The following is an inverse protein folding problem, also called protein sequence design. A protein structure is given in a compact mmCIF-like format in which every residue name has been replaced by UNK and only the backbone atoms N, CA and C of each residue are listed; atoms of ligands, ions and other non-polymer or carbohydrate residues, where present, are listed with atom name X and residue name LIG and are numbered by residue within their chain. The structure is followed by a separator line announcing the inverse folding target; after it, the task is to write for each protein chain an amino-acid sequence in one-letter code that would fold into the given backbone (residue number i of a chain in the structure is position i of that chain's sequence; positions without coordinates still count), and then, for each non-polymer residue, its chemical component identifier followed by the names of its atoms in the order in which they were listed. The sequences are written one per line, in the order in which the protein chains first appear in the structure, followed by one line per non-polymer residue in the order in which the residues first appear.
data_IF_118461035156
#
_entry.id   IF_118461035156
#
_cell.length_a   1.000
_cell.length_b   1.000
_cell.length_c   1.000
_cell.angle_alpha   90.00
_cell.angle_beta   90.00
_cell.angle_gamma   90.00
#
_symmetry.space_group_name_H-M   'P 1'
#
loop_
_entity.id
_entity.type
_entity.pdbx_description
1 polymer ?
#
# COMPACT_ATOMS: atom_id res chain seq x y z
N UNK A 1 -11.34 8.13 17.87
CA UNK A 1 -10.71 8.51 16.86
C UNK A 1 -11.19 7.19 16.21
N UNK A 2 -11.44 7.27 14.85
CA UNK A 2 -11.87 6.38 13.52
C UNK A 2 -10.86 5.50 13.38
N UNK A 3 -10.37 3.99 13.21
CA UNK A 3 -9.33 3.63 12.58
C UNK A 3 -9.09 3.83 10.95
N UNK A 4 -8.17 4.01 10.21
CA UNK A 4 -8.13 4.34 9.23
C UNK A 4 -7.62 2.84 8.53
N UNK A 5 -8.46 2.90 7.08
CA UNK A 5 -8.67 1.86 6.89
C UNK A 5 -7.73 2.16 5.31
N UNK A 6 -6.72 1.79 5.23
CA UNK A 6 -5.83 2.19 4.02
C UNK A 6 -5.88 0.84 3.41
N UNK A 7 -5.97 0.44 2.21
CA UNK A 7 -5.07 -0.35 0.95
C UNK A 7 -3.56 -0.17 1.26
N UNK A 8 -3.12 -1.45 0.67
CA UNK A 8 -1.07 -1.41 0.86
C UNK A 8 -1.25 -2.04 -1.01
N UNK A 9 -1.56 -0.79 -1.92
CA UNK A 9 -1.17 -1.39 -3.33
C UNK A 9 0.18 -1.88 -3.90
N UNK A 10 0.08 -2.70 -5.28
CA UNK A 10 1.65 -2.61 -5.90
C UNK A 10 2.45 -3.90 -5.14
N UNK A 11 2.33 -4.15 -3.83
CA UNK A 11 3.29 -5.61 -3.47
C UNK A 11 2.88 -7.24 -3.90
N UNK A 12 3.96 -7.16 -4.38
CA UNK A 12 4.51 -8.59 -5.69
C UNK A 12 3.90 -9.49 -4.18
N UNK A 13 3.11 -10.74 -4.54
CA UNK A 13 3.04 -11.85 -3.52
C UNK A 13 2.20 -11.74 -2.56
N UNK A 14 1.92 -11.08 -2.21
CA UNK A 14 0.67 -10.56 -0.96
C UNK A 14 -0.66 -10.02 -1.60
N UNK A 15 -1.58 -10.54 -0.92
CA UNK A 15 -3.22 -10.27 -1.58
C UNK A 15 -3.73 -9.45 -0.62
N UNK A 16 -3.03 -7.92 -0.65
CA UNK A 16 -3.70 -6.99 0.29
C UNK A 16 -5.06 -5.89 -0.51
N UNK A 17 -5.76 -7.30 -1.12
CA UNK A 17 -7.27 -6.88 -1.78
C UNK A 17 -7.76 -6.35 -0.42
N UNK A 18 -7.81 -6.33 0.44
CA UNK A 18 -9.12 -5.89 1.64
C UNK A 18 -7.75 -4.65 2.04
N UNK A 19 -8.13 -3.45 2.72
CA UNK A 19 -7.90 -2.66 3.65
C UNK A 19 -6.98 -3.20 4.45
N UNK A 20 -6.00 -2.54 4.67
CA UNK A 20 -5.59 -2.94 6.91
C UNK A 20 -5.91 -1.85 7.09
N UNK A 21 -6.30 -2.35 8.24
CA UNK A 21 -6.12 -0.56 9.71
C UNK A 21 -5.07 -0.56 10.18
N UNK A 22 -4.87 1.14 9.77
CA UNK A 22 -3.61 1.37 10.92
C UNK A 22 -4.07 1.53 11.91
N UNK A 23 -2.80 1.33 13.11
CA UNK A 23 -3.42 2.05 14.54
C UNK A 23 -3.15 3.22 14.39
N UNK A 24 -1.92 3.77 13.88
CA UNK A 24 -2.03 5.45 14.16
C UNK A 24 -2.58 6.08 12.82
N UNK A 25 -2.97 6.68 12.34
CA UNK A 25 -3.29 7.64 11.64
C UNK A 25 -2.02 8.12 10.13
N UNK A 26 -2.11 7.77 8.98
CA UNK A 26 -0.94 7.85 8.21
C UNK A 26 -1.40 8.91 7.74
N UNK A 27 0.16 9.58 7.64
CA UNK A 27 -0.06 11.07 6.72
C UNK A 27 0.01 11.23 5.84
N UNK A 28 -1.06 11.95 5.39
CA UNK A 28 -1.56 12.32 3.74
C UNK A 28 -0.28 12.59 2.68
N UNK A 29 1.12 12.67 3.32
CA UNK A 29 2.17 13.04 2.68
C UNK A 29 3.28 11.74 2.61
N UNK A 30 2.51 10.26 2.72
CA UNK A 30 2.39 9.24 2.59
C UNK A 30 1.65 8.60 1.71
N UNK A 31 0.88 9.11 1.57
CA UNK A 31 -0.71 8.66 0.87
C UNK A 31 -0.84 8.78 -0.58
N UNK A 32 -1.06 8.46 -2.03
CA UNK A 32 -1.26 8.76 -2.97
C UNK A 32 -2.09 9.88 -2.83
N UNK A 33 -2.20 11.28 -3.38
CA UNK A 33 -3.14 11.74 -3.70
C UNK A 33 -4.42 11.65 -4.24
N UNK A 34 -4.02 10.60 -5.22
CA UNK A 34 -5.37 10.19 -6.33
C UNK A 34 -6.17 9.55 -5.22
N UNK A 35 -5.71 8.26 -4.57
CA UNK A 35 -6.76 7.12 -4.10
C UNK A 35 -6.27 6.71 -2.40
N UNK A 36 -5.48 7.69 -2.14
CA UNK A 36 -5.10 8.06 -0.45
C UNK A 36 -4.53 6.83 0.32
N UNK A 37 -4.29 6.11 -0.61
CA UNK A 37 -3.83 4.42 -0.75
C UNK A 37 -2.48 4.58 -0.50
N UNK A 38 -1.37 3.49 0.19
CA UNK A 38 0.07 3.39 0.16
C UNK A 38 0.43 2.57 -0.96
N UNK A 39 1.44 2.66 -1.20
CA UNK A 39 2.09 1.72 -2.11
C UNK A 39 3.89 1.79 -1.92
N UNK A 40 4.69 0.72 -2.14
CA UNK A 40 5.94 0.35 -2.05
C UNK A 40 6.63 1.15 -3.46
N UNK A 41 5.81 1.42 -4.82
CA UNK A 41 5.91 1.48 -5.96
C UNK A 41 5.74 3.08 -6.30
N UNK A 42 5.43 4.28 -5.10
CA UNK A 42 5.49 5.41 -5.06
C UNK A 42 6.59 6.24 -5.88
N UNK A 43 5.74 7.01 -6.77
CA UNK A 43 6.73 8.23 -7.45
C UNK A 43 5.94 9.77 -6.69
N UNK A 44 7.28 10.71 -6.64
CA UNK A 44 7.20 11.96 -6.46
C UNK A 44 7.00 12.96 -7.43
N UNK A 45 5.95 13.71 -8.44
CA UNK A 45 6.69 14.39 -9.28
C UNK A 45 7.06 16.02 -8.42
N UNK A 46 7.53 16.63 -9.70
CA UNK A 46 8.31 17.64 -9.51
C UNK A 46 8.25 18.67 -8.13
N UNK A 47 6.68 18.87 -7.67
CA UNK A 47 5.89 19.25 -6.68
C UNK A 47 5.58 19.07 -5.37
N UNK A 48 5.83 18.13 -5.00
CA UNK A 48 5.74 17.04 -3.87
C UNK A 48 4.78 16.33 -3.64
N UNK A 49 4.00 16.28 -5.01
CA UNK A 49 2.79 14.98 -5.16
C UNK A 49 3.53 14.05 -4.83
N UNK A 50 2.77 12.93 -4.23
CA UNK A 50 3.23 11.63 -4.98
C UNK A 50 1.97 10.75 -5.19
N UNK A 51 1.67 10.16 -6.02
CA UNK A 51 1.54 8.80 -6.54
C UNK A 51 1.83 7.62 -6.51
N UNK A 52 0.70 6.79 -6.40
CA UNK A 52 1.16 5.36 -6.59
C UNK A 52 0.96 4.68 -8.30
N UNK A 53 2.43 4.35 -8.44
CA UNK A 53 2.07 3.41 -9.95
C UNK A 53 0.57 3.29 -10.77
N UNK A 54 -0.49 2.34 -10.13
CA UNK A 54 -1.35 2.04 -10.44
C UNK A 54 -2.20 3.74 -10.73
N UNK A 55 -2.13 4.45 -9.97
CA UNK A 55 -2.45 5.68 -10.31
C UNK A 55 -2.24 6.11 -11.64
N UNK A 56 -0.95 6.29 -11.34
CA UNK A 56 -0.21 6.88 -13.06
C UNK A 56 -0.78 6.16 -13.78
N UNK A 57 -0.78 5.29 -13.83
CA UNK A 57 -1.02 4.41 -14.97
C UNK A 57 -2.48 4.42 -15.49
N UNK A 58 -3.05 4.96 -15.07
CA UNK A 58 -4.36 5.18 -15.08
C UNK A 58 -4.60 6.05 -16.03
N UNK A 59 -3.81 7.04 -15.76
CA UNK A 59 -4.53 8.34 -16.31
C UNK A 59 -3.25 9.14 -17.54
N UNK A 60 -1.97 8.20 -17.34
CA UNK A 60 -1.26 8.46 -18.27
C UNK A 60 -1.02 8.46 -20.06
N UNK A 61 -0.68 9.19 -20.69
CA UNK A 61 -1.32 9.60 -22.14
C UNK A 61 0.44 9.62 -22.74
N UNK A 62 1.10 9.01 -23.29
CA UNK A 62 2.49 8.95 -23.89
C UNK A 62 3.47 9.15 -23.33
N UNK A 63 3.35 8.50 -21.71
CA UNK A 63 4.21 8.48 -20.92
C UNK A 63 4.45 10.16 -20.23
N UNK A 64 3.29 10.57 -20.27
CA UNK A 64 3.15 12.27 -19.58
C UNK A 64 1.97 11.92 -18.28
N UNK A 65 2.56 12.40 -17.55
CA UNK A 65 1.14 12.43 -15.89
C UNK A 65 0.93 13.82 -16.23
N UNK A 66 -0.71 14.07 -15.86
CA UNK A 66 -1.21 15.52 -15.49
C UNK A 66 -1.98 14.97 -13.80
N UNK A 67 -1.14 15.93 -12.91
CA UNK A 67 -1.06 15.98 -11.55
C UNK A 67 -2.34 16.31 -11.63
N UNK A 68 -3.36 15.88 -10.92
CA UNK A 68 -5.07 16.09 -10.62
C UNK A 68 -5.36 17.49 -9.78
N UNK A 69 -4.01 17.86 -8.68
CA UNK A 69 -4.05 18.76 -7.79
C UNK A 69 -3.55 20.23 -8.42
N UNK A 70 -2.63 20.03 -9.16
CA UNK A 70 -2.67 21.78 -9.45
C UNK A 70 -2.23 21.52 -11.10
N UNK A 71 -2.56 20.37 -12.18
CA UNK A 71 -2.80 20.46 -13.73
C UNK A 71 -1.36 20.22 -14.31
N UNK A 72 0.14 19.73 -13.28
CA UNK A 72 0.99 20.02 -13.96
C UNK A 72 1.42 19.24 -15.01
N UNK A 73 1.82 18.67 -15.86
CA UNK A 73 2.06 17.66 -17.06
C UNK A 73 3.59 16.79 -16.64
N UNK A 74 4.23 16.04 -15.58
CA UNK A 74 5.47 15.89 -16.39
C UNK A 74 5.54 14.53 -16.76
N UNK A 75 6.77 14.27 -17.26
CA UNK A 75 7.03 12.62 -17.81
C UNK A 75 7.28 11.95 -16.86
N UNK A 76 6.68 10.70 -16.61
CA UNK A 76 6.31 9.51 -15.41
C UNK A 76 8.01 9.27 -15.25
N UNK A 77 8.61 8.70 -16.40
CA UNK A 77 10.47 8.83 -16.31
C UNK A 77 11.33 9.82 -15.60
N UNK A 78 10.52 10.87 -15.34
CA UNK A 78 11.59 12.12 -14.82
C UNK A 78 10.71 12.46 -13.22
N UNK A 79 9.47 11.89 -12.84
CA UNK A 79 9.34 11.41 -11.41
C UNK A 79 10.27 10.94 -10.60
N UNK A 80 10.21 10.95 -9.40
CA UNK A 80 11.27 10.28 -8.48
C UNK A 80 10.37 9.53 -7.78
N UNK A 81 11.20 8.37 -7.29
CA UNK A 81 11.14 7.70 -6.42
C UNK A 81 10.68 7.63 -4.83
N UNK A 82 9.59 7.56 -4.46
CA UNK A 82 9.26 8.08 -2.87
C UNK A 82 10.00 7.08 -2.36
N UNK A 83 10.94 6.39 -1.87
CA UNK A 83 11.59 4.80 -1.51
C UNK A 83 11.49 5.94 0.08
N UNK A 84 11.70 6.72 0.52
CA UNK A 84 11.24 8.03 2.00
C UNK A 84 10.27 7.55 2.57
N UNK A 85 8.84 7.91 1.94
CA UNK A 85 7.80 7.85 1.99
C UNK A 85 7.06 6.41 2.47
N UNK A 86 7.62 5.15 1.51
CA UNK A 86 7.56 3.78 2.13
C UNK A 86 8.26 3.23 2.80
N UNK A 87 9.50 3.60 3.35
CA UNK A 87 10.13 3.33 4.65
C UNK A 87 9.64 3.93 6.17
N UNK A 88 8.96 4.95 5.88
CA UNK A 88 8.51 5.47 6.94
C UNK A 88 7.13 4.88 7.12
N UNK A 89 6.48 4.17 5.81
CA UNK A 89 4.86 3.65 6.29
C UNK A 89 5.17 1.83 6.85
N UNK A 90 6.26 1.84 6.25
CA UNK A 90 6.71 0.45 6.97
C UNK A 90 6.78 0.65 8.46
N UNK A 91 7.15 1.39 8.95
CA UNK A 91 7.50 1.76 10.06
C UNK A 91 6.13 1.36 11.47
N UNK A 92 4.66 2.03 10.06
CA UNK A 92 3.58 1.49 10.69
C UNK A 92 3.31 0.75 11.28
N UNK A 93 2.31 0.92 12.57
CA UNK A 93 1.70 -0.41 13.07
C UNK A 93 0.38 -0.63 12.14
N UNK A 94 0.04 -1.79 12.32
CA UNK A 94 -1.27 -2.35 11.71
C UNK A 94 -1.95 -3.35 12.26
N UNK A 95 -3.07 -3.55 12.75
CA UNK A 95 -4.15 -4.50 12.59
C UNK A 95 -4.24 -5.61 11.40
N UNK A 96 -4.20 -6.87 11.86
CA UNK A 96 -4.39 -7.92 10.72
C UNK A 96 -5.94 -8.04 10.37
N UNK A 97 -6.46 -8.05 9.02
CA UNK A 97 -7.24 -7.84 8.78
C UNK A 97 -8.51 -8.82 9.23
N UNK A 98 -8.09 -10.12 9.46
CA UNK A 98 -8.93 -11.14 10.20
C UNK A 98 -9.15 -10.60 11.47
N UNK A 99 -9.36 -9.18 12.23
CA UNK A 99 -9.75 -9.03 13.39
C UNK A 99 -11.39 -9.56 13.51
N UNK A 100 -12.10 -9.11 12.30
CA UNK A 100 -13.45 -9.77 11.70
C UNK A 100 -13.54 -10.75 12.27
N UNK A 101 -12.60 -11.69 12.22
CA UNK A 101 -12.47 -13.23 12.89
C UNK A 101 -11.90 -13.90 14.28
N UNK A 102 -12.20 -12.14 15.19
CA UNK A 102 -10.70 -12.87 16.17
C UNK A 102 -9.93 -12.48 16.81
N UNK A 103 -8.91 -12.19 15.56
CA UNK A 103 -7.75 -12.30 15.41
C UNK A 103 -7.31 -10.74 16.16
N UNK A 104 -6.34 -10.75 17.09
CA UNK A 104 -5.45 -9.62 17.77
C UNK A 104 -4.30 -9.33 17.66
N UNK A 105 -3.62 -9.96 16.61
CA UNK A 105 -2.09 -9.84 15.98
C UNK A 105 -2.39 -8.18 15.55
N UNK A 106 -1.63 -7.94 15.52
CA UNK A 106 -0.95 -6.32 15.05
C UNK A 106 0.59 -6.53 15.05
N UNK A 107 1.30 -6.30 13.94
CA UNK A 107 2.73 -5.73 13.57
C UNK A 107 2.96 -4.51 13.02
N UNK A 108 4.25 -4.29 12.77
CA UNK A 108 4.45 -2.67 11.76
C UNK A 108 3.90 -3.70 10.49
N UNK A 109 4.06 -2.62 9.24
CA UNK A 109 4.05 -3.07 8.02
C UNK A 109 4.78 -3.73 7.14
N UNK A 110 6.03 -3.46 8.17
CA UNK A 110 7.17 -4.58 7.56
C UNK A 110 7.33 -6.48 7.98
N UNK A 111 6.81 -5.98 9.14
CA UNK A 111 6.45 -7.07 9.96
C UNK A 111 5.45 -8.07 9.33
N UNK A 112 3.97 -7.18 9.20
CA UNK A 112 3.35 -7.74 8.64
C UNK A 112 2.81 -8.27 7.34
N UNK A 113 3.70 -7.49 6.70
CA UNK A 113 4.36 -7.94 4.89
C UNK A 113 4.75 -9.34 4.68
N UNK A 114 5.89 -9.62 5.58
CA UNK A 114 6.22 -10.70 6.13
C UNK A 114 5.57 -11.76 6.51
N UNK A 115 4.83 -11.67 7.34
CA UNK A 115 3.87 -12.77 7.98
C UNK A 115 2.55 -12.95 7.21
N UNK A 116 2.19 -12.20 5.99
CA UNK A 116 1.66 -12.52 4.86
C UNK A 116 1.66 -13.45 4.13
N UNK A 117 3.02 -13.65 4.17
CA UNK A 117 3.70 -14.62 2.81
C UNK A 117 3.88 -16.13 3.87
N UNK A 118 4.39 -15.68 5.25
CA UNK A 118 4.44 -17.05 5.61
C UNK A 118 2.51 -17.35 5.94
N UNK A 119 1.97 -16.89 6.16
CA UNK A 119 0.19 -17.40 6.17
C UNK A 119 0.35 -18.11 5.16
N UNK A 120 0.32 -17.69 3.81
CA UNK A 120 -0.21 -18.56 2.44
C UNK A 120 0.58 -19.80 2.71
N UNK A 121 2.10 -20.11 3.40
CA UNK A 121 2.72 -20.97 3.63
C UNK A 121 2.14 -21.95 4.95
N UNK A 122 1.46 -21.55 5.63
CA UNK A 122 0.15 -22.11 6.52
C UNK A 122 -1.11 -22.49 5.76
N UNK A 123 -1.25 -21.75 5.13
CA UNK A 123 -2.61 -22.28 3.97
C UNK A 123 -2.84 -23.57 3.38
N UNK A 124 -1.36 -23.34 2.51
CA UNK A 124 -0.64 -24.29 1.72
C UNK A 124 -0.70 -25.93 2.17
N UNK A 125 -0.56 -25.65 3.36
CA UNK A 125 -0.55 -27.41 4.30
C UNK A 125 -1.82 -27.79 5.04
N UNK A 126 -2.56 -26.44 4.93
CA UNK A 126 -4.12 -27.07 5.44
C UNK A 126 -4.88 -27.10 4.92
N UNK A 127 -4.71 -27.17 3.54
CA UNK A 127 -5.71 -27.70 2.45
C UNK A 127 -5.34 -29.15 2.24
N UNK A 128 -4.52 -29.79 2.52
CA UNK A 128 -4.10 -31.16 2.41
C UNK A 128 -4.48 -31.90 3.10
N UNK A 129 -4.64 -31.72 4.76
CA UNK A 129 -5.29 -32.42 5.73
C UNK A 129 -6.55 -33.23 5.93
N UNK A 130 -7.92 -32.09 5.59
CA UNK A 130 -9.13 -32.26 5.60
C UNK A 130 -9.46 -32.73 4.16
N UNK A 131 -9.44 -33.54 3.48
CA UNK A 131 -10.33 -33.92 2.34
C UNK A 131 -9.59 -35.76 1.93
N UNK A 132 -9.93 -36.37 2.68
CA UNK A 132 -10.43 -37.95 2.41
C UNK A 132 -9.14 -38.93 1.70
#
# INVERSE_FOLDING_TARGET
MVPEMIRIKDVEGADFSEPVCFVEAVSESLRCAMCENVSPSMKEDSHGHIYCISCINMIEEEGEFVCLNDGNVERISEMRPSTSAWDQVLQLVVKCPKQKFGCKFQASVEKSCFINRHARKIRGNLVRSVGS
#
